data_IF_769341570146
#
_entry.id   IF_769341570146
#
_cell.length_a   1.000
_cell.length_b   1.000
_cell.length_c   1.000
_cell.angle_alpha   90.00
_cell.angle_beta   90.00
_cell.angle_gamma   90.00
#
_symmetry.space_group_name_H-M   'P 1'
#
loop_
_entity.id
_entity.type
_entity.pdbx_description
1 polymer ?
#
# COMPACT_ATOMS: atom_id res chain seq x y z
N UNK A 1 -8.56 -15.13 -21.01
CA UNK A 1 -8.43 -16.77 -20.68
C UNK A 1 -7.91 -17.22 -19.42
N UNK A 2 -8.32 -18.03 -18.59
CA UNK A 2 -7.65 -18.34 -17.26
C UNK A 2 -6.77 -19.21 -17.62
N UNK A 3 -5.52 -18.69 -17.07
CA UNK A 3 -3.91 -19.81 -16.56
C UNK A 3 -4.23 -20.07 -14.91
N UNK A 4 -4.12 -21.27 -15.52
CA UNK A 4 -4.44 -22.31 -14.30
C UNK A 4 -3.00 -22.47 -13.22
N UNK A 5 -1.73 -22.69 -14.60
CA UNK A 5 -0.38 -22.70 -13.90
C UNK A 5 0.10 -21.26 -12.88
N UNK A 6 -0.69 -19.78 -13.57
CA UNK A 6 -0.60 -18.62 -12.86
C UNK A 6 -1.37 -18.36 -11.91
N UNK A 7 -2.99 -19.29 -12.14
CA UNK A 7 -4.05 -19.49 -11.18
C UNK A 7 -4.30 -17.39 -11.47
N UNK A 8 -3.99 -17.43 -12.49
CA UNK A 8 -4.53 -15.68 -13.02
C UNK A 8 -5.71 -15.79 -14.48
N UNK A 9 -6.29 -14.62 -14.30
CA UNK A 9 -7.00 -13.79 -15.46
C UNK A 9 -6.05 -13.58 -16.25
N UNK A 10 -5.49 -13.74 -18.20
CA UNK A 10 -5.15 -13.00 -18.82
C UNK A 10 -5.96 -12.48 -19.53
N UNK A 11 -5.68 -11.05 -20.32
CA UNK A 11 -6.88 -10.56 -20.80
C UNK A 11 -5.86 -9.89 -22.11
N UNK A 12 -5.99 -10.06 -23.43
CA UNK A 12 -5.32 -9.62 -24.43
C UNK A 12 -6.71 -8.15 -24.94
N UNK A 13 -5.66 -7.11 -24.78
CA UNK A 13 -5.78 -5.98 -25.28
C UNK A 13 -5.14 -5.32 -26.95
N UNK A 14 -6.21 -5.05 -27.36
CA UNK A 14 -5.81 -4.25 -28.91
C UNK A 14 -5.41 -2.48 -28.69
N UNK A 15 -5.14 -2.02 -28.43
CA UNK A 15 -4.93 -0.60 -28.52
C UNK A 15 -4.27 -0.06 -30.14
N UNK A 16 -5.09 0.75 -30.55
CA UNK A 16 -5.33 1.41 -32.46
C UNK A 16 -4.23 2.46 -32.22
N UNK A 17 -3.67 2.46 -33.42
CA UNK A 17 -3.04 4.16 -33.59
C UNK A 17 -3.91 5.24 -33.39
N UNK A 18 -3.52 6.74 -32.94
CA UNK A 18 -2.25 6.84 -32.41
C UNK A 18 -1.75 6.53 -31.04
N UNK A 19 -2.49 5.88 -30.37
CA UNK A 19 -2.68 5.13 -28.98
C UNK A 19 -1.81 4.39 -28.95
N UNK A 20 -1.72 3.16 -29.60
CA UNK A 20 -0.30 2.54 -29.35
C UNK A 20 1.47 3.21 -29.02
N UNK A 21 1.25 3.94 -29.88
CA UNK A 21 2.47 4.94 -29.28
C UNK A 21 2.59 5.27 -28.03
N UNK A 22 1.46 5.43 -26.89
CA UNK A 22 1.71 6.02 -25.58
C UNK A 22 1.87 5.07 -24.56
N UNK A 23 1.85 3.63 -25.23
CA UNK A 23 2.27 2.15 -24.13
C UNK A 23 3.72 2.27 -24.42
N UNK A 24 4.61 2.24 -23.19
CA UNK A 24 5.68 1.92 -22.84
C UNK A 24 6.23 1.57 -21.94
N UNK A 25 7.20 0.64 -21.35
CA UNK A 25 7.13 -0.33 -20.92
C UNK A 25 7.03 -0.01 -19.16
N UNK A 26 6.93 1.18 -18.76
CA UNK A 26 6.70 2.01 -17.79
C UNK A 26 4.89 2.36 -17.11
N UNK A 27 4.15 2.22 -18.22
CA UNK A 27 2.85 2.16 -17.95
C UNK A 27 2.34 1.04 -17.28
N UNK A 28 1.05 1.31 -16.71
CA UNK A 28 0.60 0.79 -15.72
C UNK A 28 -1.48 0.80 -16.01
N UNK A 29 -1.83 -0.47 -16.00
CA UNK A 29 -2.84 -0.54 -16.48
C UNK A 29 -3.94 -0.87 -15.27
N UNK A 30 -5.07 0.01 -15.61
CA UNK A 30 -6.18 -0.25 -14.22
C UNK A 30 -7.78 -0.80 -15.08
N UNK A 31 -8.70 -1.63 -14.17
CA UNK A 31 -9.75 -1.42 -14.81
C UNK A 31 -10.86 -0.49 -14.55
N UNK A 32 -10.79 0.17 -15.76
CA UNK A 32 -11.45 1.26 -15.18
C UNK A 32 -13.36 0.91 -15.40
N UNK A 33 -14.21 1.07 -14.50
CA UNK A 33 -15.68 0.50 -14.22
C UNK A 33 -16.29 1.73 -14.30
N UNK A 34 -15.86 2.87 -14.85
CA UNK A 34 -16.74 3.85 -14.95
C UNK A 34 -17.76 4.26 -14.26
N UNK A 35 -17.35 3.97 -12.73
CA UNK A 35 -17.73 4.68 -11.46
C UNK A 35 -16.81 4.18 -10.49
N UNK A 36 -15.84 5.16 -10.04
CA UNK A 36 -14.78 5.18 -9.32
C UNK A 36 -15.55 5.84 -7.62
N UNK A 37 -16.02 4.90 -6.86
CA UNK A 37 -16.42 5.88 -5.49
C UNK A 37 -14.69 5.72 -5.03
N UNK A 38 -14.68 6.97 -4.57
CA UNK A 38 -13.28 7.23 -3.51
C UNK A 38 -13.61 8.07 -2.43
N UNK A 39 -13.41 6.79 -1.22
CA UNK A 39 -13.82 7.35 -0.04
C UNK A 39 -12.76 7.58 0.80
N UNK A 40 -12.07 8.62 0.90
CA UNK A 40 -11.29 8.94 1.59
C UNK A 40 -11.70 9.84 2.65
N UNK A 41 -10.51 10.63 3.53
CA UNK A 41 -10.55 10.88 4.75
C UNK A 41 -10.68 12.49 4.24
N UNK A 42 -10.70 12.98 2.93
CA UNK A 42 -11.05 13.90 2.52
C UNK A 42 -12.20 14.15 2.47
N UNK A 43 -13.39 12.99 2.12
CA UNK A 43 -14.58 12.95 2.22
C UNK A 43 -14.73 12.13 0.85
N UNK A 44 -16.17 11.86 0.38
CA UNK A 44 -16.36 11.08 -1.04
C UNK A 44 -16.51 11.57 -2.08
N UNK A 45 -15.28 10.90 -2.96
CA UNK A 45 -15.25 11.48 -4.70
C UNK A 45 -16.03 10.94 -5.98
N UNK A 46 -16.76 11.04 -6.13
CA UNK A 46 -17.63 10.39 -7.01
C UNK A 46 -17.05 10.88 -8.69
N UNK A 47 -16.02 9.90 -9.35
CA UNK A 47 -15.73 10.08 -10.46
C UNK A 47 -16.74 8.82 -11.62
N UNK A 48 -17.28 9.90 -11.92
CA UNK A 48 -18.30 9.11 -13.22
C UNK A 48 -17.00 9.36 -14.66
N UNK A 49 -16.95 8.28 -14.95
CA UNK A 49 -16.06 8.03 -16.79
C UNK A 49 -17.59 8.16 -17.15
N UNK A 50 -16.96 8.07 -18.86
CA UNK A 50 -17.74 7.69 -19.74
C UNK A 50 -18.85 7.37 -19.46
N UNK A 51 -20.17 7.35 -20.09
CA UNK A 51 -21.75 6.45 -20.46
C UNK A 51 -21.22 5.31 -21.05
N UNK A 52 -20.55 5.03 -21.81
CA UNK A 52 -19.78 3.93 -22.39
C UNK A 52 -18.93 2.98 -21.53
N UNK A 53 -17.98 3.21 -20.28
CA UNK A 53 -17.53 2.86 -19.56
C UNK A 53 -18.42 2.19 -18.46
N UNK A 54 -19.52 3.23 -18.30
CA UNK A 54 -20.39 2.56 -17.40
C UNK A 54 -20.87 0.97 -17.51
N UNK A 55 -21.68 0.41 -18.95
CA UNK A 55 -21.82 -0.92 -19.28
C UNK A 55 -21.02 -1.67 -19.77
N UNK A 56 -19.88 -1.21 -20.46
CA UNK A 56 -19.05 -2.16 -20.99
C UNK A 56 -17.99 -2.63 -20.25
N UNK A 57 -17.34 -2.16 -19.12
CA UNK A 57 -16.17 -1.36 -18.66
C UNK A 57 -15.18 -1.64 -18.97
N UNK A 58 -14.21 -0.73 -18.95
CA UNK A 58 -12.90 -0.42 -19.55
C UNK A 58 -11.32 -0.92 -19.14
N UNK A 59 -10.51 -0.37 -20.10
CA UNK A 59 -9.19 -0.58 -19.55
C UNK A 59 -8.34 0.36 -19.74
N UNK A 60 -7.92 1.50 -18.49
CA UNK A 60 -7.16 2.61 -18.55
C UNK A 60 -5.51 2.74 -18.29
N UNK A 61 -4.72 3.05 -19.02
CA UNK A 61 -3.75 2.98 -18.80
C UNK A 61 -2.50 4.70 -18.87
N UNK A 62 -1.90 4.74 -17.76
CA UNK A 62 -1.10 5.68 -17.84
C UNK A 62 0.53 5.47 -17.01
N UNK A 63 1.06 6.19 -17.68
CA UNK A 63 2.68 6.30 -16.90
C UNK A 63 2.24 6.89 -15.03
N UNK A 64 2.69 6.20 -14.01
CA UNK A 64 2.63 7.03 -12.71
C UNK A 64 3.33 8.43 -12.55
N UNK A 65 2.75 8.96 -11.85
CA UNK A 65 3.06 10.38 -11.51
C UNK A 65 4.83 10.55 -11.01
N UNK A 66 5.39 11.46 -11.99
CA UNK A 66 7.26 11.17 -11.49
C UNK A 66 7.92 9.90 -11.96
N UNK A 67 7.22 8.92 -12.53
CA UNK A 67 7.98 8.10 -13.85
C UNK A 67 8.74 8.61 -14.98
N UNK A 68 9.59 7.97 -15.77
CA UNK A 68 9.93 8.20 -16.72
C UNK A 68 8.91 7.55 -18.07
N UNK A 69 8.67 7.77 -18.80
CA UNK A 69 7.83 7.03 -19.92
C UNK A 69 8.17 5.88 -19.81
N UNK A 70 9.61 5.75 -19.98
CA UNK A 70 10.41 4.24 -20.52
C UNK A 70 10.65 4.20 -22.20
N UNK A 71 11.15 3.48 -22.84
CA UNK A 71 10.63 2.32 -24.39
C UNK A 71 9.53 2.28 -24.44
N UNK A 72 9.02 2.60 -25.42
CA UNK A 72 8.07 1.86 -26.51
C UNK A 72 8.23 0.32 -25.78
N UNK A 73 6.83 0.08 -25.86
CA UNK A 73 6.58 -1.79 -25.79
C UNK A 73 6.56 -2.30 -26.59
N UNK A 74 6.97 -3.34 -26.58
CA UNK A 74 7.57 -4.58 -27.84
C UNK A 74 6.12 -4.81 -27.94
N UNK A 75 5.52 -5.66 -29.32
CA UNK A 75 4.36 -6.19 -29.38
C UNK A 75 3.77 -7.68 -28.46
N UNK A 76 2.64 -7.90 -28.05
CA UNK A 76 2.86 -8.60 -26.93
C UNK A 76 3.57 -8.73 -25.47
N UNK A 77 3.68 -6.87 -25.61
CA UNK A 77 4.11 -7.00 -24.21
C UNK A 77 3.06 -7.48 -23.11
N UNK A 78 3.48 -8.04 -21.63
CA UNK A 78 2.61 -8.00 -20.59
C UNK A 78 2.92 -7.06 -19.51
N UNK A 79 1.63 -6.94 -19.30
CA UNK A 79 1.82 -5.63 -18.03
C UNK A 79 0.41 -6.79 -16.80
N UNK A 80 0.64 -5.94 -15.67
CA UNK A 80 -0.16 -6.53 -14.74
C UNK A 80 -1.58 -5.82 -14.58
N UNK A 81 -2.58 -6.14 -14.56
CA UNK A 81 -4.14 -5.22 -14.43
C UNK A 81 -4.45 -5.04 -13.41
N UNK A 82 -4.35 -3.21 -12.97
CA UNK A 82 -4.65 -3.01 -11.43
C UNK A 82 -6.11 -3.07 -11.30
N UNK A 83 -6.81 -3.19 -10.08
CA UNK A 83 -8.20 -3.18 -9.78
C UNK A 83 -8.87 -1.66 -9.79
N UNK A 84 -7.66 -0.92 -10.02
CA UNK A 84 -8.23 1.12 -9.99
C UNK A 84 -6.69 1.46 -10.34
N UNK A 85 -7.05 2.89 -10.90
CA UNK A 85 -5.98 3.66 -10.30
C UNK A 85 -4.99 3.96 -9.43
N UNK A 86 -5.51 4.36 -8.66
CA UNK A 86 -4.67 3.99 -6.72
C UNK A 86 -3.99 2.82 -6.72
N UNK A 87 -4.29 1.77 -7.20
CA UNK A 87 -3.46 0.59 -6.75
C UNK A 87 -2.31 0.32 -7.53
N UNK A 88 -2.56 1.21 -8.63
CA UNK A 88 -1.12 1.53 -9.70
C UNK A 88 0.02 2.20 -9.02
N UNK A 89 -0.41 2.94 -8.06
CA UNK A 89 0.52 4.28 -7.43
C UNK A 89 1.34 3.10 -6.23
N UNK A 90 -0.02 2.61 -5.61
CA UNK A 90 0.28 1.99 -4.68
C UNK A 90 1.47 0.67 -4.72
N UNK A 91 1.45 0.09 -6.21
CA UNK A 91 2.48 -0.80 -6.29
C UNK A 91 3.80 -0.61 -6.69
N UNK A 92 3.83 0.83 -6.92
CA UNK A 92 5.19 1.43 -6.90
C UNK A 92 6.36 1.24 -6.68
N UNK A 93 6.06 0.76 -5.14
CA UNK A 93 7.43 0.53 -4.03
C UNK A 93 7.20 -0.79 -4.11
N UNK A 94 8.40 -1.56 -4.77
CA UNK A 94 8.59 -2.39 -4.44
C UNK A 94 9.65 -2.98 -3.67
N UNK A 95 10.22 -2.02 -2.67
CA UNK A 95 11.36 -2.11 -1.90
C UNK A 95 10.50 -1.75 -1.02
N UNK A 96 10.32 -2.85 0.37
CA UNK A 96 9.55 -2.80 1.02
C UNK A 96 10.42 -3.41 2.69
N UNK A 97 10.25 -3.17 3.54
CA UNK A 97 10.34 -3.89 5.32
C UNK A 97 9.34 -3.86 5.77
N UNK A 98 8.77 -5.17 6.64
CA UNK A 98 7.85 -4.97 6.93
C UNK A 98 8.51 -5.52 8.79
N UNK A 99 7.33 -4.66 9.96
CA UNK A 99 7.20 -4.53 11.15
C UNK A 99 6.35 -4.79 11.32
N UNK A 100 6.07 -5.28 13.03
CA UNK A 100 5.13 -5.91 13.73
C UNK A 100 5.03 -4.88 14.95
N UNK A 101 3.87 -4.98 14.42
CA UNK A 101 3.26 -3.69 15.76
C UNK A 101 2.42 -4.64 16.90
N UNK A 102 2.29 -3.94 17.88
CA UNK A 102 0.94 -4.96 18.96
C UNK A 102 0.60 -3.93 19.43
N UNK A 103 -0.75 -4.29 19.25
CA UNK A 103 -2.03 -3.42 19.95
C UNK A 103 -2.95 -4.01 21.29
N UNK A 104 -2.92 -3.08 22.21
CA UNK A 104 -3.68 -3.79 23.30
C UNK A 104 -5.08 -3.25 23.09
N UNK A 105 -5.27 -2.81 22.46
CA UNK A 105 -6.97 -2.16 22.06
C UNK A 105 -7.35 -2.64 20.52
N UNK A 106 -8.48 -2.58 20.36
CA UNK A 106 -9.55 -3.65 19.38
C UNK A 106 -9.11 -2.87 17.73
N UNK A 107 -8.67 -3.62 17.38
CA UNK A 107 -8.35 -3.31 15.58
C UNK A 107 -9.73 -3.18 14.99
N UNK A 108 -10.53 -3.37 15.52
CA UNK A 108 -12.08 -3.34 14.23
C UNK A 108 -11.92 -1.91 13.75
N UNK A 109 -11.69 -1.95 12.57
CA UNK A 109 -11.93 -1.11 11.54
C UNK A 109 -10.48 -0.47 10.80
N UNK A 110 -9.40 -1.56 11.10
CA UNK A 110 -8.37 -1.87 10.70
C UNK A 110 -8.17 -2.46 9.56
N UNK A 111 -8.09 -2.57 8.61
CA UNK A 111 -7.89 -3.08 6.77
C UNK A 111 -6.11 -3.08 6.58
N UNK A 112 -6.10 -4.11 6.05
CA UNK A 112 -5.14 -4.53 5.44
C UNK A 112 -5.04 -3.46 4.28
N UNK A 113 -4.17 -2.79 3.76
CA UNK A 113 -4.16 -1.54 2.52
C UNK A 113 -4.39 -0.15 3.97
N UNK A 114 -4.41 0.04 5.14
CA UNK A 114 -4.34 0.99 5.65
C UNK A 114 -3.47 1.66 5.59
N UNK A 115 -2.87 3.03 6.18
CA UNK A 115 -2.07 3.50 5.86
C UNK A 115 -1.22 3.57 7.05
N UNK A 116 -0.10 3.64 6.92
CA UNK A 116 1.13 3.86 8.19
C UNK A 116 1.37 5.48 7.52
N UNK A 117 1.40 5.99 9.06
CA UNK A 117 1.19 7.69 8.64
C UNK A 117 2.25 8.25 9.86
N UNK A 118 3.07 8.81 9.30
CA UNK A 118 3.92 9.80 10.10
C UNK A 118 3.70 11.12 10.06
N UNK A 119 2.40 12.21 11.26
CA UNK A 119 1.98 13.20 11.12
C UNK A 119 1.41 13.72 9.63
N UNK A 120 1.00 12.83 9.11
CA UNK A 120 0.26 13.01 7.91
C UNK A 120 0.80 12.31 6.60
N UNK A 121 2.27 11.94 6.82
CA UNK A 121 3.48 12.02 5.73
C UNK A 121 3.01 10.04 5.61
N UNK A 122 2.47 9.54 4.35
CA UNK A 122 2.15 8.29 4.55
C UNK A 122 3.67 7.53 4.22
N UNK A 123 4.07 7.22 5.34
CA UNK A 123 5.15 5.82 4.53
C UNK A 123 4.84 4.74 4.83
N UNK A 124 3.81 4.16 4.36
CA UNK A 124 3.63 2.50 4.03
C UNK A 124 1.97 2.20 4.16
N UNK A 125 1.95 0.97 4.68
CA UNK A 125 0.78 0.13 4.32
C UNK A 125 0.66 -0.46 5.42
N UNK A 126 -0.63 -0.96 5.77
CA UNK A 126 -1.01 -2.54 7.38
C UNK A 126 -0.97 -3.22 6.04
N UNK A 127 -0.28 -4.30 6.30
CA UNK A 127 0.02 -5.44 5.61
C UNK A 127 -0.87 -6.81 5.56
N UNK A 128 -1.23 -6.91 7.19
CA UNK A 128 -2.04 -8.01 7.47
C UNK A 128 -2.40 -7.42 8.86
N UNK A 129 -3.62 -7.83 9.30
CA UNK A 129 -4.38 -7.66 10.36
C UNK A 129 -5.41 -8.33 10.82
N UNK A 130 -5.81 -9.63 11.82
CA UNK A 130 -4.45 -9.74 12.65
C UNK A 130 -3.38 -10.44 12.26
N UNK A 131 -2.26 -10.84 12.37
CA UNK A 131 -1.04 -11.11 11.77
C UNK A 131 -0.46 -11.92 13.01
N UNK A 132 -1.03 -13.79 12.58
CA UNK A 132 -0.15 -14.90 13.14
C UNK A 132 0.60 -15.69 12.38
N UNK A 133 1.65 -16.21 12.88
CA UNK A 133 2.89 -17.11 12.35
C UNK A 133 2.46 -18.27 13.64
N UNK A 134 3.28 -19.54 13.24
CA UNK A 134 3.55 -20.62 14.18
C UNK A 134 4.51 -20.29 14.60
N UNK A 135 4.47 -20.82 16.14
CA UNK A 135 5.51 -20.50 16.80
C UNK A 135 5.44 -19.02 17.67
N UNK A 136 4.82 -17.95 16.83
CA UNK A 136 4.66 -16.41 17.45
C UNK A 136 4.15 -16.54 19.09
N UNK A 137 3.43 -17.08 19.48
CA UNK A 137 3.19 -17.37 21.07
C UNK A 137 4.18 -17.92 22.07
N UNK A 138 4.49 -18.61 21.51
CA UNK A 138 5.89 -18.86 22.30
C UNK A 138 7.01 -17.95 22.49
N UNK A 139 7.47 -17.36 21.02
CA UNK A 139 8.88 -16.12 20.87
C UNK A 139 8.06 -14.83 21.69
N UNK A 140 6.12 -14.64 21.80
CA UNK A 140 6.40 -13.18 22.59
C UNK A 140 5.44 -13.89 24.12
N UNK A 141 6.04 -14.47 25.12
CA UNK A 141 5.87 -14.88 26.17
C UNK A 141 4.29 -14.76 26.60
N UNK A 142 3.44 -15.82 25.78
CA UNK A 142 2.13 -15.41 25.83
C UNK A 142 1.49 -13.90 25.76
N UNK A 143 1.98 -12.64 25.18
CA UNK A 143 1.75 -11.62 25.07
C UNK A 143 0.07 -11.36 24.18
N UNK A 144 -0.82 -11.43 24.85
CA UNK A 144 -2.12 -11.16 24.13
C UNK A 144 -2.88 -10.12 23.54
N UNK A 145 -1.30 -9.15 23.20
CA UNK A 145 -2.09 -8.13 22.09
C UNK A 145 -1.94 -8.64 20.72
N UNK A 146 -3.02 -7.80 20.26
CA UNK A 146 -3.09 -7.60 18.65
C UNK A 146 -1.78 -7.27 17.85
N UNK A 147 -1.02 -8.68 17.20
CA UNK A 147 0.02 -8.32 16.59
C UNK A 147 -0.30 -7.97 15.08
N UNK A 148 0.11 -7.23 14.46
CA UNK A 148 -0.26 -6.16 13.22
C UNK A 148 1.22 -6.32 12.11
N UNK A 149 0.70 -6.29 11.33
CA UNK A 149 2.12 -6.53 10.40
C UNK A 149 1.52 -5.39 9.65
N UNK A 150 2.95 -4.49 9.26
CA UNK A 150 2.91 -3.18 8.51
C UNK A 150 4.00 -3.32 7.53
N UNK A 151 3.96 -2.67 6.55
CA UNK A 151 4.91 -2.47 5.40
C UNK A 151 5.33 -0.96 5.22
N UNK A 152 6.45 -0.91 5.67
CA UNK A 152 7.21 0.43 5.14
C UNK A 152 7.80 0.40 3.85
N UNK A 153 7.61 1.47 3.24
CA UNK A 153 7.98 1.61 2.14
C UNK A 153 8.62 2.83 1.86
N UNK A 154 10.29 2.63 1.74
CA UNK A 154 11.59 3.32 1.94
C UNK A 154 11.91 4.25 0.31
N UNK A 155 11.37 3.87 -1.06
CA UNK A 155 11.12 4.42 -1.64
C UNK A 155 10.48 5.70 -2.04
N UNK A 156 9.28 5.50 -1.44
CA UNK A 156 8.40 6.84 -1.23
C UNK A 156 8.86 7.84 -0.73
N UNK A 157 9.92 7.76 0.88
CA UNK A 157 10.53 8.57 1.14
C UNK A 157 11.36 9.22 0.89
N UNK A 158 12.41 8.31 -0.03
CA UNK A 158 13.41 8.90 -0.82
C UNK A 158 13.03 10.37 -2.06
N UNK A 159 12.06 9.78 -2.26
CA UNK A 159 11.41 10.77 -3.11
C UNK A 159 10.94 12.49 -2.91
N UNK A 160 11.23 12.07 -1.42
CA UNK A 160 10.64 13.15 -0.59
C UNK A 160 11.67 14.24 0.05
N UNK A 161 12.72 12.89 0.62
CA UNK A 161 14.20 13.21 1.56
C UNK A 161 14.96 13.16 0.62
N UNK A 162 15.00 12.58 -0.19
CA UNK A 162 16.46 12.23 -1.09
C UNK A 162 16.87 11.11 -1.10
N UNK A 163 17.79 10.72 -1.68
CA UNK A 163 18.39 9.11 -1.89
C UNK A 163 18.91 9.35 -1.15
N UNK A 164 19.81 9.44 -0.25
CA UNK A 164 21.05 9.33 0.86
C UNK A 164 20.23 9.26 2.11
N UNK A 165 18.88 8.68 2.07
CA UNK A 165 18.67 9.39 3.72
C UNK A 165 18.40 7.41 4.03
N UNK A 166 19.45 6.95 5.24
CA UNK A 166 18.71 5.52 5.50
C UNK A 166 17.75 5.46 6.76
N UNK A 167 16.43 5.03 5.98
CA UNK A 167 14.98 5.04 6.73
C UNK A 167 14.86 3.91 7.12
N UNK A 168 15.66 2.65 7.71
CA UNK A 168 15.73 1.58 9.00
C UNK A 168 16.84 2.48 10.18
N UNK A 169 17.85 3.25 9.51
CA UNK A 169 18.51 3.77 10.66
C UNK A 169 18.04 4.88 11.50
N UNK A 170 17.09 5.53 10.57
CA UNK A 170 16.25 6.66 11.26
C UNK A 170 15.24 6.20 11.75
N UNK A 171 14.63 4.78 11.47
CA UNK A 171 13.33 4.64 12.31
C UNK A 171 14.30 3.68 13.69
N UNK A 172 14.89 3.40 13.35
CA UNK A 172 15.44 2.63 14.86
C UNK A 172 15.61 3.77 15.62
N UNK A 173 16.90 5.05 15.12
CA UNK A 173 16.70 5.98 15.72
C UNK A 173 15.37 6.38 16.26
N UNK A 174 14.45 6.72 15.93
CA UNK A 174 13.15 7.39 16.33
C UNK A 174 12.69 6.63 17.23
N UNK A 175 12.57 5.14 16.93
CA UNK A 175 11.90 4.42 18.13
C UNK A 175 12.91 4.61 19.80
N UNK A 176 14.15 5.08 19.59
CA UNK A 176 14.69 4.92 20.63
C UNK A 176 14.52 6.18 21.14
N UNK A 177 13.77 7.26 20.37
CA UNK A 177 13.50 8.47 21.32
C UNK A 177 12.35 8.59 21.81
N UNK A 178 11.23 7.75 21.38
CA UNK A 178 10.24 7.49 21.44
C UNK A 178 8.92 7.06 21.05
N UNK A 179 9.24 6.89 19.26
CA UNK A 179 8.26 6.90 18.46
C UNK A 179 7.42 5.84 18.53
N UNK A 180 5.87 5.37 18.90
CA UNK A 180 5.26 4.82 19.34
C UNK A 180 4.18 4.63 18.10
N UNK A 181 3.42 3.38 17.38
CA UNK A 181 2.33 3.37 16.94
C UNK A 181 1.43 3.69 17.61
N UNK A 182 0.51 4.48 17.01
CA UNK A 182 -1.23 4.51 17.87
C UNK A 182 -2.48 3.99 16.58
N UNK A 183 -3.26 3.48 16.95
CA UNK A 183 -4.47 3.52 15.84
C UNK A 183 -5.16 5.20 15.94
N UNK A 184 -5.85 5.59 14.70
CA UNK A 184 -6.23 7.13 14.57
C UNK A 184 -7.40 6.73 13.77
N UNK A 185 -8.66 7.02 13.97
CA UNK A 185 -9.97 7.42 12.75
C UNK A 185 -9.48 8.05 11.69
N UNK A 186 -9.54 7.07 10.93
CA UNK A 186 -9.39 7.82 9.04
C UNK A 186 -10.81 8.64 8.77
N UNK A 187 -11.88 7.76 9.15
CA UNK A 187 -13.09 8.19 8.85
C UNK A 187 -14.27 8.02 9.62
N UNK A 188 -14.88 8.87 10.52
CA UNK A 188 -16.02 9.05 11.67
C UNK A 188 -17.30 7.85 11.00
N UNK A 189 -17.91 7.69 9.73
CA UNK A 189 -18.74 7.39 9.04
C UNK A 189 -18.90 5.86 9.32
N UNK A 190 -18.00 5.67 8.73
CA UNK A 190 -17.30 4.02 7.98
C UNK A 190 -16.10 3.48 9.11
N UNK A 191 -16.03 4.04 10.33
CA UNK A 191 -15.19 3.43 11.62
C UNK A 191 -13.69 2.73 10.90
N UNK A 192 -13.55 3.49 9.52
CA UNK A 192 -11.78 2.71 9.34
C UNK A 192 -11.10 3.70 10.12
N UNK A 193 -9.98 2.89 10.21
CA UNK A 193 -8.74 3.04 10.83
C UNK A 193 -7.39 3.07 10.54
N UNK A 194 -6.39 4.19 10.94
CA UNK A 194 -4.92 3.77 10.28
C UNK A 194 -4.16 3.65 11.12
N UNK A 195 -3.00 3.88 10.99
CA UNK A 195 -1.93 3.41 12.08
C UNK A 195 -1.09 5.32 11.82
N UNK A 196 -1.25 5.68 12.99
CA UNK A 196 -0.28 6.92 12.86
C UNK A 196 0.98 6.72 14.07
N UNK A 197 2.11 6.89 13.10
CA UNK A 197 3.55 7.27 13.89
C UNK A 197 3.80 8.60 14.82
N UNK A 198 3.81 8.67 16.11
CA UNK A 198 4.28 10.27 16.40
C UNK A 198 5.07 9.02 17.77
N UNK A 199 6.02 10.32 18.54
CA UNK A 199 6.81 10.61 19.96
C UNK A 199 6.12 10.19 20.97
N UNK A 200 6.44 10.04 21.46
CA UNK A 200 5.33 9.57 22.77
C UNK A 200 6.14 8.91 23.97
N UNK A 201 7.22 9.99 23.91
CA UNK A 201 8.84 9.49 24.90
C UNK A 201 8.24 9.26 26.28
N UNK A 202 6.86 9.04 27.10
CA UNK A 202 6.75 8.90 28.38
C UNK A 202 6.28 7.40 28.09
N UNK A 203 5.83 6.90 27.22
CA UNK A 203 5.38 5.14 27.01
C UNK A 203 6.61 4.27 26.64
N UNK A 204 6.53 3.27 27.58
CA UNK A 204 7.54 2.23 27.88
C UNK A 204 8.29 1.61 26.39
N UNK A 205 10.08 1.55 26.39
CA UNK A 205 9.82 1.19 25.24
C UNK A 205 9.68 -0.52 25.30
N UNK A 206 10.03 -1.45 23.83
CA UNK A 206 9.46 -2.36 23.48
C UNK A 206 10.35 -3.24 24.51
N UNK A 207 10.28 -4.01 25.00
CA UNK A 207 11.37 -5.29 25.94
C UNK A 207 11.11 -6.78 25.31
N UNK A 208 10.31 -6.85 23.81
CA UNK A 208 10.69 -8.25 23.18
C UNK A 208 11.75 -8.17 22.10
N UNK A 209 11.49 -9.19 21.36
CA UNK A 209 12.61 -9.87 20.74
C UNK A 209 12.43 -8.47 19.28
N UNK A 210 13.70 -8.22 19.12
CA UNK A 210 13.71 -7.04 17.62
C UNK A 210 13.07 -7.81 16.36
N UNK A 211 14.05 -9.14 16.34
CA UNK A 211 13.27 -9.86 15.06
C UNK A 211 12.93 -11.36 15.66
N UNK A 212 11.33 -11.31 14.85
CA UNK A 212 10.99 -11.91 15.36
C UNK A 212 11.39 -13.64 13.81
N UNK A 213 11.17 -12.87 13.00
CA UNK A 213 10.92 -13.91 11.80
C UNK A 213 12.30 -13.75 10.91
N UNK A 214 13.54 -14.26 10.73
CA UNK A 214 14.30 -14.21 10.25
C UNK A 214 14.41 -14.53 8.54
#
# INVERSE_FOLDING_TARGET
>A
YFDPKARAMRYQLFITAPYDQLVTTNVRFWKDSGVAFDMSAQGMRVEMGSLTTLFSGGVSFDVPDGWDRGEQAKEKAEYQLFDNQRSTQDSLYTVHKDYLLFFSDSVRGLQPGAPVEFRGIRLGTVAQVPFYKEGMAQRLDNDYRIPVLIRIEPDRLHKQLGDNVDIEAHLKDAESRGMRASMKSANLLTGSLYIDLDFYPQEKPWKGPRELFG
#
